data_IF_326558105646
#
_entry.id   IF_326558105646
#
_cell.length_a   1.000
_cell.length_b   1.000
_cell.length_c   1.000
_cell.angle_alpha   90.00
_cell.angle_beta   90.00
_cell.angle_gamma   90.00
#
_symmetry.space_group_name_H-M   'P 1'
#
loop_
_entity.id
_entity.type
_entity.pdbx_description
1 polymer ?
#
# COMPACT_ATOMS: atom_id res chain seq x y z
N UNK A 1 3.59 -40.13 13.86
CA UNK A 1 3.52 -39.74 12.89
C UNK A 1 2.07 -39.40 12.38
N UNK A 2 1.05 -40.58 12.83
CA UNK A 2 -0.53 -40.23 11.85
C UNK A 2 -1.34 -39.24 13.46
N UNK A 3 -1.23 -38.75 14.68
CA UNK A 3 -1.70 -37.55 14.75
C UNK A 3 -0.83 -36.08 14.60
N UNK A 4 0.23 -36.25 13.61
CA UNK A 4 0.98 -34.85 13.24
C UNK A 4 0.20 -34.86 11.87
N UNK A 5 -0.09 -35.54 11.33
CA UNK A 5 -0.45 -35.76 10.13
C UNK A 5 -1.86 -35.32 10.31
N UNK A 6 -2.98 -35.65 11.23
CA UNK A 6 -4.35 -34.93 11.73
C UNK A 6 -4.26 -33.68 11.59
N UNK A 7 -3.22 -33.08 12.73
CA UNK A 7 -3.13 -31.93 13.28
C UNK A 7 -3.25 -31.35 11.93
N UNK A 8 -2.01 -31.04 11.15
CA UNK A 8 -1.51 -30.76 9.80
C UNK A 8 -2.48 -30.57 8.76
N UNK A 9 -3.34 -31.46 8.81
CA UNK A 9 -4.78 -31.73 7.71
C UNK A 9 -6.01 -30.81 8.32
N UNK A 10 -6.08 -30.76 9.48
CA UNK A 10 -7.11 -29.56 10.53
C UNK A 10 -6.89 -28.54 10.24
N UNK A 11 -5.48 -28.09 10.32
CA UNK A 11 -5.07 -27.01 10.08
C UNK A 11 -5.25 -26.01 8.69
N UNK A 12 -4.76 -27.04 7.61
CA UNK A 12 -5.09 -26.74 6.73
C UNK A 12 -6.32 -26.72 6.45
N UNK A 13 -7.27 -27.61 6.43
CA UNK A 13 -8.68 -27.64 6.25
C UNK A 13 -9.55 -26.06 6.43
N UNK A 14 -9.06 -25.54 7.78
CA UNK A 14 -9.60 -24.70 8.35
C UNK A 14 -8.90 -23.22 7.74
N UNK A 15 -8.07 -23.19 7.40
CA UNK A 15 -7.42 -21.88 6.72
C UNK A 15 -7.99 -21.57 5.44
N UNK A 16 -8.33 -22.88 4.51
CA UNK A 16 -8.77 -22.50 2.88
C UNK A 16 -10.49 -22.63 3.12
N UNK A 17 -10.99 -23.35 4.11
CA UNK A 17 -12.27 -22.74 4.22
C UNK A 17 -12.56 -21.77 4.95
N UNK A 18 -11.46 -20.76 5.60
CA UNK A 18 -11.98 -19.48 6.03
C UNK A 18 -11.29 -18.67 4.39
N UNK A 19 -10.82 -18.94 3.93
CA UNK A 19 -10.52 -17.96 2.66
C UNK A 19 -11.05 -18.48 1.35
N UNK A 20 -12.07 -19.01 1.45
CA UNK A 20 -13.11 -19.12 0.53
C UNK A 20 -13.99 -17.98 1.18
N UNK A 21 -14.78 -18.31 2.21
CA UNK A 21 -15.59 -17.73 2.96
C UNK A 21 -15.63 -15.93 2.61
N UNK A 22 -13.99 -15.37 2.39
CA UNK A 22 -13.69 -14.36 2.48
C UNK A 22 -13.39 -14.02 1.16
N UNK A 23 -13.04 -14.90 0.13
CA UNK A 23 -13.49 -14.72 -0.94
C UNK A 23 -15.13 -14.64 -1.60
N UNK A 24 -15.53 -15.19 -0.91
CA UNK A 24 -17.06 -14.93 -1.79
C UNK A 24 -18.11 -13.91 -1.26
N UNK A 25 -16.90 -13.32 0.42
CA UNK A 25 -17.71 -12.29 0.59
C UNK A 25 -17.09 -11.15 -0.28
N UNK A 26 -16.01 -11.06 -0.83
CA UNK A 26 -15.32 -9.95 -1.56
C UNK A 26 -15.64 -9.41 -2.55
N UNK A 27 -16.15 -11.10 -3.13
CA UNK A 27 -16.83 -10.95 -4.34
C UNK A 27 -18.27 -10.39 -4.45
N UNK A 28 -18.77 -10.29 -3.57
CA UNK A 28 -20.46 -10.00 -3.24
C UNK A 28 -20.46 -8.50 -3.16
N UNK A 29 -19.05 -7.85 -2.85
CA UNK A 29 -19.35 -6.45 -1.92
C UNK A 29 -18.12 -5.84 -3.54
N UNK A 30 -17.50 -6.70 -4.15
CA UNK A 30 -16.41 -6.06 -4.97
C UNK A 30 -16.49 -4.49 -5.45
N UNK A 31 -17.59 -4.30 -5.86
CA UNK A 31 -18.16 -3.01 -6.33
C UNK A 31 -17.66 -1.89 -5.54
N UNK A 32 -18.53 -1.87 -4.23
CA UNK A 32 -18.33 -0.61 -3.29
C UNK A 32 -16.95 -0.79 -2.91
N UNK A 33 -16.53 -1.78 -2.70
CA UNK A 33 -15.16 -1.98 -2.07
C UNK A 33 -14.35 -1.68 -2.97
N UNK A 34 -14.25 -1.53 -4.48
CA UNK A 34 -13.44 -1.09 -5.14
C UNK A 34 -13.81 0.37 -5.55
N UNK A 35 -14.89 0.77 -5.55
CA UNK A 35 -14.49 2.17 -5.56
C UNK A 35 -14.48 3.01 -4.04
N UNK A 36 -14.80 2.50 -3.27
CA UNK A 36 -14.30 2.85 -1.57
C UNK A 36 -12.64 2.87 -1.67
N UNK A 37 -12.23 1.88 -1.89
CA UNK A 37 -10.45 1.90 -1.85
C UNK A 37 -9.65 2.76 -3.12
N UNK A 38 -10.05 3.07 -4.44
CA UNK A 38 -9.86 3.64 -5.03
C UNK A 38 -10.30 5.13 -4.84
N UNK A 39 -11.38 5.82 -3.80
CA UNK A 39 -11.68 7.40 -3.70
C UNK A 39 -10.39 7.09 -2.13
N UNK A 40 -10.19 6.43 -1.36
CA UNK A 40 -8.86 6.06 -0.27
C UNK A 40 -7.79 6.73 -1.18
N UNK A 41 -7.52 5.91 -1.86
CA UNK A 41 -6.15 5.96 -2.97
C UNK A 41 -5.72 7.63 -3.16
N UNK A 42 -6.93 7.68 -4.23
CA UNK A 42 -6.86 8.94 -4.53
C UNK A 42 -6.91 10.21 -4.26
N UNK A 43 -7.90 10.44 -3.09
CA UNK A 43 -7.45 11.02 -2.12
C UNK A 43 -6.02 11.24 -1.46
N UNK A 44 -5.49 10.10 -0.98
CA UNK A 44 -4.25 10.45 -0.53
C UNK A 44 -3.27 10.75 -1.19
N UNK A 45 -3.13 10.15 -2.83
CA UNK A 45 -1.70 10.75 -3.88
C UNK A 45 -2.23 12.01 -4.19
N UNK A 46 -3.48 12.25 -4.00
CA UNK A 46 -3.84 14.12 -4.99
C UNK A 46 -2.96 14.97 -3.91
N UNK A 47 -3.59 14.65 -2.54
CA UNK A 47 -3.21 15.54 -0.63
C UNK A 47 -1.69 15.68 -1.31
N UNK A 48 -1.13 14.47 -1.50
CA UNK A 48 0.28 14.43 -1.37
C UNK A 48 0.66 15.14 -2.38
N UNK A 49 0.29 15.24 -3.67
CA UNK A 49 1.44 15.56 -4.99
C UNK A 49 0.54 17.42 -4.45
N UNK A 50 -0.56 17.83 -4.21
CA UNK A 50 -0.99 18.99 -3.68
C UNK A 50 0.59 19.52 -3.03
N UNK A 51 0.44 19.37 -1.80
CA UNK A 51 1.72 19.53 -0.99
C UNK A 51 3.05 19.71 -2.26
N UNK A 52 3.48 19.36 -3.04
CA UNK A 52 4.55 19.38 -4.05
C UNK A 52 4.32 20.42 -5.07
N UNK A 53 2.86 20.15 -6.03
CA UNK A 53 2.97 20.72 -6.73
C UNK A 53 1.98 21.82 -6.94
N UNK A 54 1.22 21.97 -5.50
CA UNK A 54 0.24 23.75 -5.29
C UNK A 54 -0.77 23.41 -6.60
N UNK A 55 -1.03 22.33 -6.74
CA UNK A 55 -1.95 22.06 -7.90
C UNK A 55 -3.33 20.76 -7.36
N UNK A 56 -4.40 21.17 -7.55
CA UNK A 56 -5.60 19.72 -8.03
C UNK A 56 -5.14 19.21 -9.63
N UNK A 57 -4.35 19.70 -10.60
CA UNK A 57 -4.74 19.36 -12.16
C UNK A 57 -3.13 18.47 -12.15
N UNK A 58 -4.01 17.58 -12.79
CA UNK A 58 -3.20 16.18 -13.02
C UNK A 58 -2.52 16.20 -14.24
N UNK A 59 -2.79 17.13 -15.10
CA UNK A 59 -2.76 17.31 -17.03
C UNK A 59 -0.97 18.22 -16.16
N UNK A 60 -1.01 19.12 -15.12
CA UNK A 60 -0.17 20.14 -14.53
C UNK A 60 1.43 19.34 -13.84
N UNK A 61 0.29 18.33 -12.91
CA UNK A 61 1.79 17.67 -12.41
C UNK A 61 2.54 16.90 -13.23
N UNK A 62 1.69 15.60 -14.35
CA UNK A 62 2.24 15.00 -14.68
C UNK A 62 3.42 16.01 -16.34
N UNK A 63 2.91 17.11 -16.60
CA UNK A 63 3.48 18.10 -17.15
C UNK A 63 4.61 18.12 -16.69
N UNK A 64 5.04 18.69 -15.37
CA UNK A 64 6.10 18.62 -14.67
C UNK A 64 6.97 17.33 -14.05
N UNK A 65 6.30 16.34 -14.22
CA UNK A 65 7.04 14.84 -13.93
C UNK A 65 7.62 14.54 -15.42
N UNK A 66 7.06 14.98 -16.20
CA UNK A 66 7.47 14.87 -17.24
C UNK A 66 8.78 16.00 -17.54
N UNK A 67 9.30 16.85 -16.98
CA UNK A 67 10.51 17.28 -17.75
C UNK A 67 11.77 16.89 -16.98
N UNK A 68 13.08 17.31 -18.03
CA UNK A 68 14.47 16.87 -17.44
C UNK A 68 14.31 17.16 -16.10
N UNK A 69 15.46 16.37 -15.27
CA UNK A 69 15.42 16.40 -13.60
C UNK A 69 15.90 17.96 -13.07
N UNK A 70 16.73 19.27 -14.46
CA UNK A 70 17.24 20.43 -13.75
C UNK A 70 15.79 21.15 -14.23
N UNK A 71 14.85 21.02 -15.11
CA UNK A 71 13.89 21.53 -14.78
C UNK A 71 12.85 21.73 -13.75
N UNK A 72 12.61 20.13 -13.74
CA UNK A 72 11.69 19.79 -12.69
C UNK A 72 11.92 20.31 -11.19
N UNK A 73 13.44 20.57 -11.01
CA UNK A 73 13.78 21.12 -9.52
C UNK A 73 13.54 22.44 -9.55
N UNK A 74 13.70 23.22 -11.27
CA UNK A 74 13.32 24.54 -10.81
C UNK A 74 11.81 25.33 -10.86
N UNK A 75 11.29 24.16 -11.62
CA UNK A 75 9.75 24.52 -11.21
C UNK A 75 9.11 24.03 -9.64
N UNK A 76 9.71 22.93 -9.09
CA UNK A 76 9.34 22.57 -7.82
C UNK A 76 9.53 23.88 -6.95
N UNK A 77 10.92 24.58 -7.11
CA UNK A 77 11.25 25.58 -6.50
C UNK A 77 10.64 26.54 -6.13
N UNK A 78 9.77 27.20 -7.16
CA UNK A 78 8.80 28.45 -7.77
C UNK A 78 7.68 27.86 -7.25
N UNK A 79 7.45 26.48 -6.55
CA UNK A 79 5.99 26.37 -6.34
C UNK A 79 6.20 25.61 -4.76
N UNK A 80 6.96 26.40 -4.47
CA UNK A 80 7.06 25.92 -2.37
C UNK A 80 5.89 27.34 -2.29
N UNK A 81 5.35 26.73 -0.90
CA UNK A 81 4.68 27.28 0.07
C UNK A 81 5.18 28.72 0.83
N UNK A 82 4.96 29.86 0.20
CA UNK A 82 5.19 30.84 0.84
C UNK A 82 5.52 30.85 2.63
N UNK A 83 4.55 30.14 3.33
CA UNK A 83 4.45 30.11 4.48
C UNK A 83 4.94 28.80 4.72
N UNK A 84 5.60 28.23 5.41
CA UNK A 84 5.81 26.23 5.91
C UNK A 84 4.43 26.27 7.33
N UNK A 85 3.67 27.81 7.41
CA UNK A 85 2.58 27.41 8.30
C UNK A 85 1.41 26.74 7.55
N UNK A 86 1.37 26.66 6.81
CA UNK A 86 0.31 26.45 5.58
C UNK A 86 0.79 24.66 5.16
N UNK A 87 1.73 24.44 4.41
CA UNK A 87 1.84 23.15 4.42
C UNK A 87 1.65 22.09 5.57
N UNK A 88 2.58 22.67 6.98
CA UNK A 88 1.98 21.74 8.11
C UNK A 88 0.69 21.72 8.62
N UNK A 89 -0.11 22.64 8.34
CA UNK A 89 -1.32 22.82 8.84
C UNK A 89 -2.49 21.92 7.71
N UNK A 90 -1.83 21.79 5.79
CA UNK A 90 -2.47 20.79 4.89
C UNK A 90 -2.46 19.55 5.83
N UNK A 91 -1.00 19.21 6.13
CA UNK A 91 -0.46 17.64 6.64
C UNK A 91 -1.32 17.14 8.01
N UNK A 92 -1.51 18.44 8.70
CA UNK A 92 -2.00 18.52 9.98
C UNK A 92 -3.91 18.02 10.34
N UNK A 93 -4.39 18.96 9.20
CA UNK A 93 -5.85 18.82 9.00
C UNK A 93 -6.31 18.10 8.03
N UNK A 94 -5.38 17.34 6.61
CA UNK A 94 -6.75 16.73 5.67
C UNK A 94 -5.74 15.58 5.54
N UNK A 95 -4.23 15.46 5.68
CA UNK A 95 -3.55 14.18 4.92
C UNK A 95 -3.61 13.20 6.59
N UNK A 96 -2.77 14.06 7.70
CA UNK A 96 -2.54 12.73 9.07
C UNK A 96 -3.95 12.51 9.29
N UNK A 97 -5.24 13.14 9.55
CA UNK A 97 -6.54 12.71 9.78
C UNK A 97 -7.15 11.24 9.01
N UNK A 98 -6.94 11.63 7.43
CA UNK A 98 -7.55 10.70 6.48
C UNK A 98 -6.36 9.54 6.57
N UNK A 99 -5.23 9.73 6.56
CA UNK A 99 -4.07 8.64 6.72
C UNK A 99 -4.55 7.55 7.97
N UNK A 100 -5.43 7.97 8.74
CA UNK A 100 -5.83 7.09 10.06
C UNK A 100 -7.31 6.76 9.87
N UNK A 101 -8.03 7.24 9.36
CA UNK A 101 -9.52 7.22 8.98
C UNK A 101 -9.38 6.09 8.03
N UNK A 102 -8.36 5.74 6.91
CA UNK A 102 -8.49 5.18 5.64
C UNK A 102 -7.36 4.12 5.96
N UNK A 103 -6.52 4.21 7.45
CA UNK A 103 -5.61 2.78 7.88
C UNK A 103 -6.89 1.90 8.71
N UNK A 104 -7.43 2.39 9.53
CA UNK A 104 -8.76 2.06 10.15
C UNK A 104 -9.66 1.19 9.33
N UNK A 105 -9.89 2.14 7.98
CA UNK A 105 -11.08 1.54 7.55
C UNK A 105 -10.45 0.17 6.87
N UNK A 106 -9.38 0.08 6.21
CA UNK A 106 -8.87 -1.14 4.92
C UNK A 106 -8.21 -1.90 5.76
N UNK A 107 -7.92 -1.96 7.34
CA UNK A 107 -7.46 -3.02 8.49
C UNK A 107 -9.00 -3.85 8.66
N UNK A 108 -10.31 -3.20 8.61
CA UNK A 108 -10.96 -3.73 8.83
C UNK A 108 -11.86 -4.11 7.69
N UNK A 109 -11.31 -3.73 6.43
CA UNK A 109 -11.58 -4.82 4.85
C UNK A 109 -10.76 -5.96 5.42
N UNK A 110 -9.15 -6.04 5.70
CA UNK A 110 -8.72 -6.68 5.48
C UNK A 110 -9.28 -7.85 6.33
N UNK A 111 -9.55 -7.22 7.61
CA UNK A 111 -10.24 -8.73 8.73
C UNK A 111 -10.87 -9.47 8.19
N UNK A 112 -11.73 -8.71 7.58
CA UNK A 112 -13.12 -9.22 6.55
C UNK A 112 -13.78 -9.88 5.46
N UNK A 113 -12.35 -9.32 4.33
CA UNK A 113 -12.24 -9.82 3.52
C UNK A 113 -10.94 -10.82 2.83
N UNK A 114 -10.10 -10.37 3.53
CA UNK A 114 -8.79 -10.36 3.78
C UNK A 114 -8.20 -9.43 2.84
N UNK A 115 -6.81 -9.41 2.77
CA UNK A 115 -5.87 -7.98 2.17
C UNK A 115 -6.85 -8.12 0.65
N UNK A 116 -7.01 -7.00 -0.13
CA UNK A 116 -7.80 -7.10 -1.38
C UNK A 116 -6.58 -6.36 -3.04
N UNK A 117 -5.38 -7.52 -2.44
CA UNK A 117 -4.38 -7.18 -3.39
C UNK A 117 -4.72 -6.88 -4.40
N UNK A 118 -4.37 -5.92 -5.53
CA UNK A 118 -4.71 -5.91 -7.36
C UNK A 118 -5.24 -6.93 -7.71
N UNK A 119 -4.20 -8.08 -7.88
CA UNK A 119 -5.02 -9.44 -8.13
C UNK A 119 -5.75 -10.14 -7.42
N UNK A 120 -6.07 -10.07 -6.40
CA UNK A 120 -7.40 -10.54 -6.09
C UNK A 120 -8.69 -9.65 -6.57
N UNK A 121 -8.16 -8.41 -6.68
CA UNK A 121 -9.54 -7.43 -7.01
C UNK A 121 -9.74 -8.19 -8.39
N UNK A 122 -8.94 -8.43 -9.26
CA UNK A 122 -8.87 -8.56 -10.67
C UNK A 122 -9.80 -9.70 -11.13
N UNK A 123 -9.84 -10.80 -9.94
CA UNK A 123 -10.36 -11.71 -10.12
C UNK A 123 -12.05 -11.83 -10.22
N UNK A 124 -12.34 -10.40 -9.10
CA UNK A 124 -14.19 -10.44 -9.10
C UNK A 124 -14.52 -9.23 -10.23
N UNK A 125 -13.32 -7.82 -10.79
CA UNK A 125 -13.97 -6.70 -10.79
C UNK A 125 -13.06 -6.46 -12.04
N UNK A 126 -13.95 -6.72 -13.33
CA UNK A 126 -13.53 -6.54 -14.36
C UNK A 126 -13.32 -5.27 -14.88
N UNK A 127 -13.77 -3.95 -14.31
CA UNK A 127 -13.88 -2.74 -14.74
C UNK A 127 -12.05 -2.33 -14.57
N UNK A 128 -11.60 -1.27 -15.36
CA UNK A 128 -10.12 -0.58 -15.40
C UNK A 128 -10.30 0.28 -13.94
N UNK A 129 -9.31 0.19 -13.37
CA UNK A 129 -9.44 1.40 -12.32
C UNK A 129 -9.16 2.46 -12.81
N UNK A 130 -9.56 3.73 -12.29
CA UNK A 130 -9.84 5.28 -12.56
C UNK A 130 -8.44 5.23 -12.52
N UNK A 131 -7.55 5.10 -11.77
CA UNK A 131 -5.71 5.46 -11.72
C UNK A 131 -5.33 4.16 -12.00
N UNK A 132 -4.42 4.19 -12.91
CA UNK A 132 -3.47 2.80 -13.16
C UNK A 132 -2.65 2.37 -12.26
N UNK A 133 -2.21 3.19 -11.55
CA UNK A 133 -1.17 3.12 -10.59
C UNK A 133 -1.42 2.50 -9.43
N UNK A 134 -3.08 2.40 -9.39
CA UNK A 134 -4.12 2.24 -8.16
C UNK A 134 -3.34 0.55 -7.18
N UNK A 135 -2.67 0.94 -5.99
CA UNK A 135 -2.51 0.03 -5.49
C UNK A 135 -2.73 -0.39 -4.12
N UNK A 136 -3.85 -0.57 -2.94
CA UNK A 136 -4.43 -0.65 -1.87
C UNK A 136 -3.12 -0.97 -1.16
N UNK A 137 -2.48 -1.28 -0.94
CA UNK A 137 -1.03 -1.33 -0.30
C UNK A 137 -0.58 0.04 0.21
N UNK A 138 -0.73 0.96 -1.23
CA UNK A 138 -0.51 2.30 -0.61
C UNK A 138 -1.42 2.60 1.15
N UNK A 139 -1.82 2.73 1.08
CA UNK A 139 -2.88 3.32 2.16
C UNK A 139 -1.87 2.14 3.27
N UNK A 140 -2.05 1.07 3.82
CA UNK A 140 -1.15 0.83 4.80
C UNK A 140 0.33 1.17 4.93
N UNK A 141 1.16 1.82 3.72
CA UNK A 141 2.01 2.18 4.08
C UNK A 141 1.92 3.69 4.57
N UNK A 142 1.14 3.96 4.18
CA UNK A 142 0.96 5.76 4.81
C UNK A 142 0.54 6.09 6.18
N UNK A 143 0.04 3.97 6.78
CA UNK A 143 -0.88 4.70 8.36
C UNK A 143 0.31 5.00 8.90
N UNK A 144 -0.56 6.01 10.32
CA UNK A 144 0.31 6.37 11.61
C UNK A 144 0.90 5.39 12.09
N UNK A 145 1.79 5.56 12.98
CA UNK A 145 2.74 5.06 13.88
C UNK A 145 1.94 4.52 14.83
N UNK A 146 0.15 5.14 15.65
CA UNK A 146 0.10 4.42 16.05
C UNK A 146 -0.61 2.74 15.79
N UNK A 147 -0.70 2.46 14.65
CA UNK A 147 -1.34 0.71 13.79
C UNK A 147 -0.15 0.53 13.53
N UNK A 148 1.08 0.63 13.56
CA UNK A 148 2.17 -0.34 12.97
C UNK A 148 2.41 -1.75 13.64
N UNK A 149 2.18 -1.63 14.85
CA UNK A 149 1.99 -3.24 15.57
C UNK A 149 1.27 -3.93 15.21
N UNK A 150 -0.17 -3.81 14.92
CA UNK A 150 -1.63 -4.01 14.28
C UNK A 150 -1.38 -4.24 12.73
N UNK A 151 -0.29 -3.76 12.06
CA UNK A 151 -0.53 -3.77 10.80
C UNK A 151 1.11 -4.73 10.58
N UNK A 152 1.85 -5.01 11.31
CA UNK A 152 2.45 -6.10 10.98
C UNK A 152 2.54 -7.57 11.32
N UNK A 153 1.13 -7.46 12.56
CA UNK A 153 0.67 -9.08 12.64
C UNK A 153 -0.39 -9.25 11.60
N UNK A 154 -1.25 -8.43 11.16
CA UNK A 154 -2.43 -8.10 10.21
C UNK A 154 -1.67 -8.69 9.10
N UNK A 155 -0.42 -8.29 8.17
CA UNK A 155 0.43 -8.48 7.13
C UNK A 155 1.03 -9.66 7.18
N UNK A 156 1.65 -10.36 8.50
CA UNK A 156 2.51 -11.34 8.75
C UNK A 156 1.30 -12.78 8.51
N UNK A 157 -0.16 -12.23 8.52
CA UNK A 157 -1.07 -13.21 8.60
C UNK A 157 -1.45 -13.55 6.91
N UNK A 158 -1.63 -12.59 6.37
CA UNK A 158 -1.56 -12.47 4.79
C UNK A 158 -0.88 -13.20 4.53
N UNK A 159 0.47 -12.99 4.62
CA UNK A 159 1.73 -13.41 3.82
C UNK A 159 1.43 -14.80 4.04
N UNK A 160 1.10 -15.40 5.34
CA UNK A 160 1.00 -17.01 5.77
C UNK A 160 0.23 -17.35 5.15
N UNK A 161 -1.12 -16.94 4.29
CA UNK A 161 -2.43 -17.32 4.07
C UNK A 161 -2.26 -17.31 2.51
N UNK A 162 -0.87 -16.67 1.96
CA UNK A 162 -0.38 -16.78 0.70
C UNK A 162 -1.13 -15.62 0.06
N UNK A 163 -2.00 -14.68 0.63
CA UNK A 163 -2.91 -13.13 -0.09
C UNK A 163 -1.77 -12.38 -0.79
N UNK A 164 -0.54 -12.14 0.25
CA UNK A 164 0.23 -11.32 -0.43
C UNK A 164 1.79 -11.70 -0.59
N UNK A 165 2.42 -11.55 -1.65
CA UNK A 165 3.81 -12.13 -1.42
C UNK A 165 4.97 -11.64 -0.89
N UNK A 166 5.39 -12.09 -0.62
CA UNK A 166 7.05 -11.91 0.28
C UNK A 166 7.83 -10.63 0.31
N UNK A 167 7.70 -10.24 -1.33
CA UNK A 167 8.25 -8.54 -1.16
C UNK A 167 7.21 -7.57 -0.79
N UNK A 168 5.72 -7.93 -1.03
CA UNK A 168 4.79 -6.69 -0.50
C UNK A 168 5.17 -6.79 0.98
N UNK A 169 5.01 -8.17 1.79
CA UNK A 169 5.65 -8.27 3.22
C UNK A 169 6.89 -7.41 3.25
N UNK A 170 7.64 -8.04 2.82
CA UNK A 170 8.87 -7.03 3.27
C UNK A 170 8.93 -5.28 3.34
N UNK A 171 8.41 -5.07 2.15
CA UNK A 171 8.00 -3.86 1.74
C UNK A 171 7.61 -2.96 3.14
N UNK A 172 6.28 -3.82 3.45
CA UNK A 172 5.30 -3.67 4.33
C UNK A 172 5.73 -3.52 5.86
N UNK A 173 6.53 -4.29 6.20
CA UNK A 173 7.59 -4.61 7.32
C UNK A 173 8.20 -3.14 7.44
N UNK A 174 9.21 -2.89 6.45
CA UNK A 174 10.16 -1.84 6.00
C UNK A 174 9.41 -0.82 6.73
N UNK A 175 8.05 -0.11 6.20
CA UNK A 175 7.59 0.64 6.25
C UNK A 175 7.07 1.10 7.93
N UNK A 176 6.86 -0.24 8.59
CA UNK A 176 5.94 -0.12 9.77
C UNK A 176 7.56 -0.53 10.94
N UNK A 177 8.28 -0.73 10.76
CA UNK A 177 9.67 -0.22 11.52
C UNK A 177 10.31 0.69 11.23
N UNK A 178 9.71 1.98 10.79
CA UNK A 178 10.19 2.95 10.56
C UNK A 178 11.10 3.47 9.19
N UNK A 179 11.56 2.16 8.30
CA UNK A 179 12.83 2.14 7.47
C UNK A 179 14.52 2.72 7.51
N UNK A 180 14.36 2.37 9.33
CA UNK A 180 15.69 2.87 9.81
C UNK A 180 16.65 1.46 9.21
N UNK A 181 16.30 0.69 8.78
CA UNK A 181 17.06 -0.07 7.50
C UNK A 181 16.49 -0.69 6.65
N UNK A 182 17.25 -1.09 5.50
CA UNK A 182 17.02 -2.34 4.50
C UNK A 182 16.57 -3.74 5.06
N UNK A 183 16.92 -4.01 6.43
CA UNK A 183 16.97 -5.77 6.65
C UNK A 183 15.77 -6.50 6.46
N UNK A 184 14.26 -5.47 6.79
CA UNK A 184 13.29 -6.44 6.55
C UNK A 184 12.88 -6.60 5.16
N UNK A 185 13.28 -5.75 4.11
CA UNK A 185 13.23 -6.26 2.59
C UNK A 185 14.30 -6.87 2.31
N UNK A 186 15.43 -6.96 2.61
CA UNK A 186 16.42 -7.92 2.50
C UNK A 186 15.97 -9.13 2.95
N UNK A 187 15.95 -9.47 3.80
CA UNK A 187 15.04 -10.63 4.66
C UNK A 187 13.94 -11.62 3.46
N UNK A 188 13.58 -10.70 3.23
CA UNK A 188 12.12 -11.11 2.17
C UNK A 188 11.92 -10.66 0.72
N UNK A 189 12.50 -10.61 0.22
CA UNK A 189 12.72 -11.07 -1.40
C UNK A 189 13.19 -10.03 -2.11
N UNK A 190 14.08 -8.90 -1.62
CA UNK A 190 14.27 -8.14 -2.32
C UNK A 190 15.87 -8.26 -1.90
N UNK A 191 17.12 -7.84 -2.95
CA UNK A 191 18.80 -7.79 -2.86
C UNK A 191 19.14 -6.39 -3.43
N UNK A 192 20.34 -6.27 -3.09
CA UNK A 192 21.25 -5.20 -3.25
C UNK A 192 21.82 -5.64 -4.49
N UNK A 193 21.85 -4.93 -5.75
CA UNK A 193 22.25 -4.91 -7.19
C UNK A 193 23.24 -3.48 -7.10
N UNK A 194 24.66 -3.91 -7.96
CA UNK A 194 25.22 -2.73 -8.36
C UNK A 194 24.90 -2.50 -9.99
N UNK A 195 23.72 -1.40 -10.12
CA UNK A 195 23.54 -1.06 -11.77
C UNK A 195 24.42 0.41 -11.34
N UNK A 196 25.27 0.42 -13.22
CA UNK A 196 26.10 1.40 -13.25
C UNK A 196 26.66 2.43 -12.49
N UNK A 197 27.14 1.86 -11.41
CA UNK A 197 28.38 1.75 -10.50
C UNK A 197 27.11 2.53 -9.45
N UNK A 198 26.02 2.27 -9.10
CA UNK A 198 25.06 2.34 -7.84
C UNK A 198 24.38 1.00 -7.57
N UNK A 199 24.43 1.65 -6.19
CA UNK A 199 23.73 0.41 -5.68
C UNK A 199 22.19 0.41 -5.20
N UNK A 200 21.53 -0.77 -5.76
CA UNK A 200 19.81 -0.68 -6.06
C UNK A 200 19.11 -2.00 -5.63
N UNK A 201 17.99 -1.53 -4.69
CA UNK A 201 17.22 -2.64 -3.85
C UNK A 201 16.60 -3.17 -5.16
N UNK A 202 16.11 -4.47 -5.36
CA UNK A 202 15.82 -5.14 -6.57
C UNK A 202 14.95 -6.02 -5.66
N UNK A 203 13.46 -5.95 -6.34
CA UNK A 203 12.49 -7.24 -6.00
C UNK A 203 13.02 -8.48 -6.41
N UNK A 204 13.04 -9.19 -6.36
CA UNK A 204 13.19 -10.74 -6.28
C UNK A 204 11.86 -11.36 -6.74
N UNK A 205 10.51 -11.15 -6.52
CA UNK A 205 9.61 -11.53 -7.11
C UNK A 205 8.95 -11.02 -7.88
N UNK A 206 8.07 -12.03 -8.45
CA UNK A 206 7.65 -11.59 -9.76
C UNK A 206 5.79 -10.75 -9.42
#
# INVERSE_FOLDING_TARGET
>A
MKLKLLIFSILLGNTIYSQTTKDSLLKKDIKVLVEEMEFMYGYDQTMREYTIFKTFDKSETERIEKLPDNLRVEEMKNRTFESDSIGKLIWKKYINPMDAEHTERMIEITKKYGFPSVERIKKYYTKEFIDSEFNPLIIFIHSPRKYWNELKELMLKEYQNGIINQCQYGYALWQFTGRKNFQPMLDNGFEMVEENGKMRLKSTCE
#
